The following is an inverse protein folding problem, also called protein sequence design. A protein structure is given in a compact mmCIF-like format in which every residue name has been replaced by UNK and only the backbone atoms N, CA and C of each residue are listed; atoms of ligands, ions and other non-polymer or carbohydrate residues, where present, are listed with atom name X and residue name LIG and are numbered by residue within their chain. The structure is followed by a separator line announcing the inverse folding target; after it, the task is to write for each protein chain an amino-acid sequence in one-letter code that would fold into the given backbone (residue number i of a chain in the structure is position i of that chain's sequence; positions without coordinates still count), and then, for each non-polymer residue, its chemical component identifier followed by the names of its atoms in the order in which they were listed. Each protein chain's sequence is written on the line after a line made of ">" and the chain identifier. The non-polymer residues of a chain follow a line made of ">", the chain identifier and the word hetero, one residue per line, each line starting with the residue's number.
data_IF_596368833066
#
_entry.id   IF_596368833066
#
_cell.length_a   1.000
_cell.length_b   1.000
_cell.length_c   1.000
_cell.angle_alpha   90.00
_cell.angle_beta   90.00
_cell.angle_gamma   90.00
#
_symmetry.space_group_name_H-M   'P 1'
#
loop_
_entity.id
_entity.type
_entity.pdbx_description
1 polymer ?
#
# COMPACT_ATOMS: atom_id res chain seq x y z
N UNK A 1 -58.39 -3.55 27.04
CA UNK A 1 -56.90 -4.57 26.95
C UNK A 1 -56.12 -4.80 27.91
N UNK A 2 -55.83 -6.20 28.31
CA UNK A 2 -55.16 -6.97 29.50
C UNK A 2 -53.79 -5.82 29.31
N UNK A 3 -53.49 -6.02 30.74
CA UNK A 3 -51.70 -5.49 30.65
C UNK A 3 -51.22 -6.99 30.65
N UNK A 4 -49.97 -6.94 29.46
CA UNK A 4 -48.84 -7.92 29.50
C UNK A 4 -48.15 -7.75 30.07
N UNK A 5 -47.59 -8.85 31.03
CA UNK A 5 -46.02 -8.99 31.20
C UNK A 5 -45.24 -8.80 29.99
N UNK A 6 -44.08 -8.44 30.21
CA UNK A 6 -42.84 -8.41 29.32
C UNK A 6 -42.53 -9.80 28.66
N UNK A 7 -42.39 -10.81 30.03
CA UNK A 7 -42.14 -12.15 29.28
C UNK A 7 -43.69 -13.13 28.37
N UNK A 8 -44.59 -12.21 28.89
CA UNK A 8 -45.86 -12.65 27.51
C UNK A 8 -45.73 -12.16 26.62
N UNK A 9 -44.76 -11.08 26.06
CA UNK A 9 -45.04 -10.58 24.42
C UNK A 9 -44.17 -11.90 23.69
N UNK A 10 -45.15 -11.95 22.32
CA UNK A 10 -44.30 -12.28 21.04
C UNK A 10 -43.33 -11.78 20.94
N UNK A 11 -42.01 -12.76 20.25
CA UNK A 11 -40.83 -12.43 19.79
C UNK A 11 -40.80 -12.08 18.57
N UNK A 12 -40.53 -10.95 18.20
CA UNK A 12 -40.56 -10.44 17.20
C UNK A 12 -39.45 -11.01 16.15
N UNK A 13 -40.15 -11.01 14.60
CA UNK A 13 -39.20 -11.71 14.05
C UNK A 13 -37.98 -10.62 13.09
N UNK A 14 -37.20 -11.39 13.00
CA UNK A 14 -35.64 -10.08 12.54
C UNK A 14 -35.64 -9.27 11.72
N UNK A 15 -36.80 -9.70 10.63
CA UNK A 15 -36.79 -9.18 9.24
C UNK A 15 -38.06 -8.59 9.17
N UNK A 16 -38.50 -8.17 10.58
CA UNK A 16 -39.56 -6.85 10.73
C UNK A 16 -39.25 -6.07 11.87
N UNK A 17 -37.46 -5.93 12.79
CA UNK A 17 -36.60 -5.22 13.29
C UNK A 17 -36.45 -4.22 12.53
N UNK A 18 -36.65 -2.90 13.02
CA UNK A 18 -36.25 -1.55 12.17
C UNK A 18 -35.73 -0.87 13.01
N UNK A 19 -34.94 0.27 12.78
CA UNK A 19 -34.34 1.33 13.44
C UNK A 19 -35.25 2.11 14.02
N UNK A 20 -36.71 2.21 13.72
CA UNK A 20 -37.36 3.00 14.40
C UNK A 20 -38.65 1.79 15.20
N UNK A 21 -38.20 1.04 15.43
CA UNK A 21 -39.29 0.05 16.26
C UNK A 21 -38.01 0.44 17.90
N UNK A 22 -39.39 0.59 18.74
CA UNK A 22 -39.26 1.47 20.29
C UNK A 22 -39.25 0.08 21.12
N UNK A 23 -38.46 0.42 22.22
CA UNK A 23 -38.12 -0.14 23.14
C UNK A 23 -38.36 0.66 24.33
N UNK A 24 -38.75 -0.17 25.53
CA UNK A 24 -38.76 0.38 26.99
C UNK A 24 -37.48 0.56 27.70
N UNK A 25 -37.50 2.02 28.09
CA UNK A 25 -36.03 2.05 28.86
C UNK A 25 -36.34 2.55 29.91
N UNK A 26 -35.59 2.08 30.86
CA UNK A 26 -35.60 2.99 32.84
C UNK A 26 -34.01 4.02 32.58
N UNK A 27 -34.34 5.12 32.74
CA UNK A 27 -33.14 5.76 33.01
C UNK A 27 -33.14 6.61 34.26
N UNK A 28 -31.69 6.75 34.76
CA UNK A 28 -31.44 7.42 36.36
C UNK A 28 -32.25 8.53 36.73
N UNK A 29 -33.33 9.20 35.98
CA UNK A 29 -34.09 10.26 35.99
C UNK A 29 -35.21 10.39 37.08
N UNK A 30 -34.67 10.48 38.29
CA UNK A 30 -36.00 9.77 39.34
C UNK A 30 -37.18 10.20 39.01
N UNK A 31 -37.48 11.83 38.36
CA UNK A 31 -38.86 12.67 38.18
C UNK A 31 -39.61 11.49 37.02
N UNK A 32 -38.78 11.09 36.05
CA UNK A 32 -39.38 10.32 34.67
C UNK A 32 -38.23 9.26 34.57
N UNK A 33 -38.58 8.06 35.16
CA UNK A 33 -37.79 6.95 35.25
C UNK A 33 -37.97 5.90 34.00
N UNK A 34 -39.33 5.77 33.47
CA UNK A 34 -39.79 5.35 32.31
C UNK A 34 -39.62 6.16 31.11
N UNK A 35 -39.27 5.62 29.97
CA UNK A 35 -38.39 6.38 28.65
C UNK A 35 -38.70 4.77 27.28
N UNK A 36 -39.01 5.80 26.59
CA UNK A 36 -38.91 4.75 25.28
C UNK A 36 -37.48 5.32 24.45
N UNK A 37 -36.72 4.66 23.73
CA UNK A 37 -35.91 4.81 22.89
C UNK A 37 -36.27 3.60 21.69
N UNK A 38 -35.89 4.29 20.58
CA UNK A 38 -35.79 3.91 18.97
C UNK A 38 -34.51 2.93 18.96
N UNK A 39 -34.54 1.35 18.19
CA UNK A 39 -33.70 0.34 18.30
C UNK A 39 -31.96 1.15 17.50
N UNK A 40 -32.23 2.37 16.71
CA UNK A 40 -31.19 3.48 16.09
C UNK A 40 -30.98 4.20 17.11
N UNK A 41 -31.78 4.32 17.92
CA UNK A 41 -30.93 5.41 19.25
C UNK A 41 -29.80 4.82 20.45
N UNK A 42 -30.05 3.77 20.50
CA UNK A 42 -28.70 2.43 21.30
C UNK A 42 -27.78 2.55 20.58
N UNK A 43 -27.53 2.47 19.15
CA UNK A 43 -26.01 2.75 18.68
C UNK A 43 -25.46 3.96 18.84
N UNK A 44 -26.20 5.33 19.10
CA UNK A 44 -25.79 6.51 19.15
C UNK A 44 -24.71 6.85 20.65
N UNK A 45 -25.07 6.15 21.45
CA UNK A 45 -24.17 6.15 22.43
C UNK A 45 -23.77 5.01 23.43
N UNK A 46 -22.82 4.65 22.25
CA UNK A 46 -21.82 3.38 22.67
C UNK A 46 -20.51 3.79 23.44
N UNK A 47 -20.62 2.86 24.53
CA UNK A 47 -19.00 3.16 25.10
C UNK A 47 -18.28 3.31 24.31
N UNK A 48 -17.04 4.04 25.10
CA UNK A 48 -15.80 4.41 23.96
C UNK A 48 -15.26 2.94 23.71
N UNK A 49 -14.98 2.23 24.69
CA UNK A 49 -14.14 0.35 24.97
C UNK A 49 -13.11 1.12 25.27
N UNK A 50 -12.17 0.45 24.64
CA UNK A 50 -11.02 -0.26 25.00
C UNK A 50 -10.36 -1.32 24.09
N UNK A 51 -8.66 -1.31 23.42
CA UNK A 51 -8.49 -2.91 22.59
C UNK A 51 -9.29 -4.17 22.98
N UNK A 52 -8.81 -4.41 24.87
CA UNK A 52 -9.13 -5.17 25.35
C UNK A 52 -10.72 -5.65 25.89
N UNK A 53 -11.69 -4.52 25.70
CA UNK A 53 -12.66 -4.60 26.16
C UNK A 53 -13.44 -3.34 25.02
N UNK A 54 -13.95 -3.86 23.82
CA UNK A 54 -14.55 -2.83 23.05
C UNK A 54 -15.63 -2.52 23.28
N UNK A 55 -15.88 -1.36 22.64
CA UNK A 55 -17.23 -0.87 23.13
C UNK A 55 -18.80 -1.28 22.27
N UNK A 56 -18.54 -1.89 21.27
CA UNK A 56 -18.85 -2.95 20.86
C UNK A 56 -18.59 -4.18 20.42
N UNK A 57 -18.86 -5.20 21.32
CA UNK A 57 -17.57 -6.73 21.03
C UNK A 57 -18.69 -7.85 20.26
N UNK A 58 -18.35 -8.81 20.26
CA UNK A 58 -19.01 -9.63 19.90
C UNK A 58 -19.23 -11.15 20.49
N UNK A 59 -20.17 -11.78 21.10
CA UNK A 59 -20.24 -12.77 22.00
C UNK A 59 -19.82 -13.62 22.36
N UNK A 60 -19.20 -14.60 21.11
CA UNK A 60 -17.79 -15.41 20.95
C UNK A 60 -16.79 -15.26 21.36
N UNK A 61 -16.24 -14.21 21.01
CA UNK A 61 -14.70 -13.68 21.45
C UNK A 61 -15.19 -12.18 21.72
N UNK A 62 -15.21 -11.54 23.44
CA UNK A 62 -15.42 -10.43 23.77
C UNK A 62 -13.93 -9.23 23.71
N UNK A 63 -13.61 -9.36 23.55
CA UNK A 63 -12.36 -8.88 23.48
C UNK A 63 -11.71 -8.78 21.80
N UNK A 64 -12.85 -8.63 20.48
CA UNK A 64 -12.60 -8.36 19.31
C UNK A 64 -13.96 -7.50 18.74
N UNK A 65 -13.49 -6.67 18.12
CA UNK A 65 -15.27 -5.40 18.31
C UNK A 65 -14.34 -4.35 17.81
N UNK A 66 -14.58 -3.52 18.30
CA UNK A 66 -14.63 -1.86 17.11
C UNK A 66 -14.95 -1.07 18.91
N UNK A 67 -14.17 -0.34 18.30
CA UNK A 67 -13.90 0.37 19.89
C UNK A 67 -13.07 2.17 19.42
N UNK A 68 -13.45 3.47 20.25
CA UNK A 68 -13.03 4.59 20.26
C UNK A 68 -11.66 4.67 20.70
N UNK A 69 -10.34 4.59 20.34
CA UNK A 69 -8.83 4.27 20.75
C UNK A 69 -8.41 6.07 21.17
N UNK A 70 -9.21 6.89 20.29
CA UNK A 70 -9.12 8.67 21.00
C UNK A 70 -9.83 9.02 19.78
N UNK A 71 -9.59 10.14 19.69
CA UNK A 71 -10.81 11.59 19.09
C UNK A 71 -10.17 11.40 17.80
N UNK A 72 -11.20 11.06 16.83
CA UNK A 72 -10.55 10.86 15.30
C UNK A 72 -9.86 9.55 14.59
N UNK A 73 -10.48 8.62 15.82
CA UNK A 73 -9.72 7.26 15.88
C UNK A 73 -10.46 6.80 16.09
N UNK A 74 -10.93 5.46 15.16
CA UNK A 74 -11.54 4.05 15.34
C UNK A 74 -11.00 2.71 15.54
N UNK A 75 -10.90 2.07 16.56
CA UNK A 75 -9.92 0.88 16.33
C UNK A 75 -11.26 -0.32 15.89
N UNK A 76 -10.34 -1.30 15.60
CA UNK A 76 -10.91 -2.55 15.70
C UNK A 76 -9.44 -3.52 16.40
N UNK A 77 -10.90 -4.24 17.24
CA UNK A 77 -9.43 -5.04 18.11
C UNK A 77 -9.61 -6.92 17.60
N UNK A 78 -8.97 -7.82 17.56
CA UNK A 78 -8.68 -8.83 17.52
C UNK A 78 -7.74 -9.71 19.01
N UNK A 79 -8.42 -9.44 19.78
CA UNK A 79 -7.59 -10.11 21.35
C UNK A 79 -6.15 -8.90 20.87
N UNK A 80 -5.29 -9.56 21.26
CA UNK A 80 -4.14 -8.49 21.41
C UNK A 80 -3.18 -7.78 20.27
N UNK A 81 -5.00 -8.05 19.33
CA UNK A 81 -3.75 -7.16 17.94
C UNK A 81 -5.10 -6.41 17.38
N UNK A 82 -4.81 -5.62 16.17
CA UNK A 82 -6.05 -4.70 15.37
C UNK A 82 -5.30 -3.56 14.74
N UNK A 83 -6.40 -3.04 14.37
CA UNK A 83 -6.12 -1.91 13.20
C UNK A 83 -7.08 -0.54 13.85
N UNK A 84 -6.07 0.54 13.84
CA UNK A 84 -6.13 1.80 13.63
C UNK A 84 -6.76 2.35 12.32
N UNK A 85 -8.33 2.67 12.66
CA UNK A 85 -8.29 3.86 11.49
C UNK A 85 -8.37 5.66 12.04
N UNK A 86 -7.46 6.56 11.56
CA UNK A 86 -6.84 7.70 12.12
C UNK A 86 -6.96 8.53 11.17
N UNK A 87 -8.47 9.55 11.12
CA UNK A 87 -7.89 11.12 10.43
C UNK A 87 -7.16 11.63 11.56
N UNK A 88 -5.78 12.06 10.56
CA UNK A 88 -4.76 13.45 10.62
C UNK A 88 -5.15 14.34 9.82
N UNK A 89 -5.20 16.22 10.51
CA UNK A 89 -6.05 17.05 9.77
C UNK A 89 -4.16 17.55 9.40
N UNK A 90 -3.40 17.58 8.54
CA UNK A 90 -2.41 18.08 7.89
C UNK A 90 -1.82 19.91 7.96
N UNK A 91 -3.24 20.58 8.14
CA UNK A 91 -3.62 21.97 7.72
C UNK A 91 -3.86 22.07 6.71
N UNK A 92 -3.67 23.50 5.86
CA UNK A 92 -3.76 23.74 4.59
C UNK A 92 -4.87 23.13 3.92
N UNK A 93 -5.92 22.84 3.98
CA UNK A 93 -6.95 22.00 3.32
C UNK A 93 -6.64 20.77 3.09
N UNK A 94 -5.55 20.34 3.90
CA UNK A 94 -4.98 18.51 3.60
C UNK A 94 -5.54 17.65 4.66
N UNK A 95 -5.55 15.95 4.42
CA UNK A 95 -5.69 15.45 5.72
C UNK A 95 -5.62 14.10 5.18
N UNK A 96 -4.85 13.60 5.88
CA UNK A 96 -4.68 11.65 5.86
C UNK A 96 -6.01 10.71 6.43
N UNK A 97 -5.97 9.74 6.51
CA UNK A 97 -6.51 9.06 6.68
C UNK A 97 -5.66 7.87 6.71
N UNK A 98 -5.16 7.52 8.20
CA UNK A 98 -4.25 6.18 7.93
C UNK A 98 -4.83 4.77 8.73
N UNK A 99 -4.21 3.97 7.89
CA UNK A 99 -4.56 2.60 8.65
C UNK A 99 -3.00 2.04 8.82
N UNK A 100 -3.32 1.24 10.53
CA UNK A 100 -2.46 1.51 11.03
C UNK A 100 -2.28 0.05 12.28
N UNK A 101 -1.74 -1.22 11.47
CA UNK A 101 -2.00 -2.41 12.43
C UNK A 101 -1.06 -2.41 14.33
N UNK A 102 -1.51 -2.51 15.25
CA UNK A 102 -1.17 -2.64 16.43
C UNK A 102 -1.25 -4.02 16.78
N UNK A 103 0.03 -4.23 17.49
CA UNK A 103 -0.28 -5.81 18.61
C UNK A 103 0.40 -5.55 19.75
N UNK A 104 0.20 -5.91 20.81
CA UNK A 104 0.79 -5.55 22.24
C UNK A 104 1.36 -6.61 22.60
N UNK A 105 2.16 -7.81 21.67
CA UNK A 105 2.60 -9.01 21.66
C UNK A 105 3.56 -8.87 21.01
N UNK A 106 3.13 -8.75 19.60
CA UNK A 106 4.48 -8.74 18.53
C UNK A 106 5.19 -7.76 18.29
N UNK A 107 6.86 -7.64 18.53
CA UNK A 107 7.14 -6.25 17.60
C UNK A 107 6.95 -5.78 16.45
N UNK A 108 6.52 -6.90 15.60
CA UNK A 108 6.03 -6.54 13.85
C UNK A 108 4.53 -6.76 13.75
N UNK A 109 3.98 -6.47 12.91
CA UNK A 109 2.95 -6.37 12.49
C UNK A 109 2.50 -6.26 11.38
N UNK A 110 1.89 -6.81 10.31
CA UNK A 110 1.91 -6.48 8.72
C UNK A 110 0.47 -6.02 8.39
N UNK A 111 -0.04 -5.80 7.73
CA UNK A 111 -1.06 -5.35 6.48
C UNK A 111 -0.70 -5.96 5.63
N UNK A 112 -1.73 -7.05 5.53
CA UNK A 112 -1.60 -7.90 4.46
C UNK A 112 -3.25 -7.67 3.69
N UNK A 113 -2.88 -7.13 2.07
CA UNK A 113 -4.19 -7.27 1.01
C UNK A 113 -4.34 -8.53 0.40
N UNK A 114 -4.80 -9.76 0.63
CA UNK A 114 -5.08 -10.65 0.26
C UNK A 114 -6.25 -11.01 -0.95
N UNK A 115 -6.04 -10.21 -2.05
CA UNK A 115 -7.01 -10.56 -3.14
C UNK A 115 -7.88 -12.08 -3.64
N UNK A 116 -8.61 -12.43 -3.44
CA UNK A 116 -9.05 -13.79 -3.98
C UNK A 116 -9.11 -14.06 -5.49
N UNK A 117 -8.43 -15.16 -5.42
CA UNK A 117 -8.65 -15.69 -7.17
C UNK A 117 -7.28 -14.58 -7.52
N UNK A 118 -8.09 -13.97 -9.12
CA UNK A 118 -7.28 -13.36 -10.25
C UNK A 118 -7.50 -12.07 -9.25
N UNK A 119 -7.81 -11.55 -8.32
CA UNK A 119 -8.05 -10.49 -8.16
C UNK A 119 -6.63 -9.26 -7.74
N UNK A 120 -7.06 -8.25 -7.22
CA UNK A 120 -5.99 -7.84 -7.84
C UNK A 120 -5.69 -6.55 -6.63
N UNK A 121 -4.95 -5.33 -6.14
CA UNK A 121 -5.14 -4.61 -5.22
C UNK A 121 -4.64 -3.49 -6.16
N UNK A 122 -5.70 -2.50 -6.29
CA UNK A 122 -5.58 -1.32 -7.50
C UNK A 122 -5.44 0.03 -6.42
N UNK A 123 -5.00 0.93 -7.28
CA UNK A 123 -4.43 2.25 -6.60
C UNK A 123 -4.96 3.17 -7.60
N UNK A 124 -5.84 3.92 -7.78
CA UNK A 124 -6.55 4.81 -8.72
C UNK A 124 -5.22 5.89 -8.95
N UNK A 125 -4.67 6.28 -7.46
CA UNK A 125 -4.42 7.80 -7.49
C UNK A 125 -2.97 7.04 -7.71
N UNK A 126 -2.19 8.80 -7.33
CA UNK A 126 -0.55 7.96 -6.71
C UNK A 126 0.05 7.51 -6.52
N UNK A 127 0.71 6.46 -6.09
CA UNK A 127 1.37 5.81 -4.91
C UNK A 127 2.48 5.94 -4.90
N UNK A 128 3.06 6.45 -3.79
CA UNK A 128 4.06 7.09 -3.34
C UNK A 128 4.81 6.19 -1.88
N UNK A 129 5.65 5.57 -2.44
CA UNK A 129 6.71 4.78 -1.19
C UNK A 129 7.93 5.55 -1.34
N UNK A 130 8.62 5.36 0.40
CA UNK A 130 10.52 5.98 -0.35
C UNK A 130 10.90 4.97 -0.63
N UNK A 131 11.84 4.70 -1.30
CA UNK A 131 12.59 4.59 -2.41
C UNK A 131 13.36 2.84 -1.55
N UNK A 132 13.55 3.25 -0.20
CA UNK A 132 14.20 2.30 1.07
C UNK A 132 13.53 0.89 1.03
N UNK A 133 12.42 1.44 0.67
CA UNK A 133 10.81 0.38 1.29
C UNK A 133 9.97 -0.44 0.19
N UNK A 134 10.28 0.07 -0.84
CA UNK A 134 9.99 -0.32 -2.21
C UNK A 134 10.50 -2.02 -2.81
N UNK A 135 10.43 -2.87 -2.44
CA UNK A 135 10.89 -4.16 -2.36
C UNK A 135 9.92 -5.18 -3.74
N UNK A 136 10.49 -6.02 -4.41
CA UNK A 136 10.08 -6.79 -5.00
C UNK A 136 10.26 -7.78 -4.59
N UNK A 137 9.44 -8.79 -4.34
CA UNK A 137 10.29 -10.18 -3.55
C UNK A 137 9.73 -11.61 -4.20
N UNK A 138 10.78 -12.25 -4.91
CA UNK A 138 10.29 -14.03 -5.54
C UNK A 138 9.87 -14.83 -4.16
N UNK A 139 9.25 -15.95 -4.19
CA UNK A 139 9.02 -16.78 -2.70
C UNK A 139 10.08 -17.49 -2.48
N UNK A 140 11.12 -17.71 -3.45
CA UNK A 140 12.03 -18.09 -3.30
C UNK A 140 13.67 -17.70 -3.61
N UNK A 141 13.64 -16.23 -3.90
CA UNK A 141 14.62 -15.25 -3.97
C UNK A 141 14.71 -14.65 -3.91
N UNK A 142 15.86 -13.73 -4.03
CA UNK A 142 16.10 -12.40 -3.05
C UNK A 142 15.66 -11.36 -3.53
N UNK A 143 15.77 -10.59 -2.60
CA UNK A 143 14.46 -9.09 -2.64
C UNK A 143 15.48 -8.15 -3.76
N UNK A 144 14.52 -7.58 -4.37
CA UNK A 144 14.92 -6.29 -5.15
C UNK A 144 14.38 -5.45 -4.67
N UNK A 145 15.18 -3.94 -4.16
CA UNK A 145 15.08 -2.73 -4.08
C UNK A 145 15.15 -1.77 -5.28
N UNK A 146 14.25 -0.71 -5.27
CA UNK A 146 14.30 0.27 -6.04
C UNK A 146 14.80 1.88 -5.61
N UNK A 147 16.46 2.33 -6.26
CA UNK A 147 16.81 3.29 -5.20
C UNK A 147 16.95 4.59 -5.95
N UNK A 148 16.11 5.00 -5.69
CA UNK A 148 15.71 6.66 -6.16
C UNK A 148 16.97 7.77 -5.43
N UNK A 149 17.91 7.58 -4.87
CA UNK A 149 18.86 8.11 -3.73
C UNK A 149 19.62 8.65 -5.11
N UNK A 150 20.42 8.29 -5.77
CA UNK A 150 21.10 8.51 -6.98
C UNK A 150 20.53 9.23 -8.12
N UNK A 151 18.84 9.66 -8.02
CA UNK A 151 18.70 9.91 -8.74
C UNK A 151 18.87 12.02 -8.86
N UNK A 152 19.96 12.15 -8.08
CA UNK A 152 20.04 13.71 -8.02
C UNK A 152 19.06 14.58 -7.16
N UNK A 153 19.61 15.81 -5.98
CA UNK A 153 18.85 16.74 -5.83
C UNK A 153 18.04 17.38 -6.43
N UNK A 154 16.69 17.77 -5.62
CA UNK A 154 16.05 18.53 -5.92
C UNK A 154 14.20 18.40 -5.81
N UNK A 155 13.44 19.42 -6.10
CA UNK A 155 12.20 18.83 -5.91
C UNK A 155 11.22 18.44 -7.35
N UNK A 156 11.97 18.66 -8.60
CA UNK A 156 11.67 17.92 -9.78
C UNK A 156 11.60 16.33 -9.67
N UNK A 157 9.96 16.17 -10.46
CA UNK A 157 10.10 14.55 -10.39
C UNK A 157 10.80 14.07 -12.07
N UNK A 158 11.86 13.66 -11.43
CA UNK A 158 12.43 12.58 -12.59
C UNK A 158 11.76 11.51 -13.43
N UNK A 159 11.80 11.64 -14.40
CA UNK A 159 11.06 10.47 -15.10
C UNK A 159 12.15 9.47 -15.83
N UNK A 160 11.91 8.03 -15.19
CA UNK A 160 12.45 6.94 -15.69
C UNK A 160 11.24 6.22 -16.67
N UNK A 161 11.41 6.21 -18.06
CA UNK A 161 10.50 5.69 -19.12
C UNK A 161 11.19 4.53 -19.55
N UNK A 162 10.33 3.23 -19.20
CA UNK A 162 10.61 2.05 -20.17
C UNK A 162 10.08 1.76 -21.24
N UNK A 163 11.89 1.28 -21.86
CA UNK A 163 11.50 0.97 -23.11
C UNK A 163 9.87 0.22 -24.14
N UNK A 164 9.52 0.56 -24.68
CA UNK A 164 8.43 0.13 -25.34
C UNK A 164 8.98 -1.68 -26.10
N UNK A 165 7.76 -2.27 -25.64
CA UNK A 165 7.92 -3.83 -25.52
C UNK A 165 7.30 -4.23 -26.75
N UNK A 166 7.19 -3.80 -28.21
CA UNK A 166 6.04 -4.04 -29.66
C UNK A 166 6.02 -5.60 -29.54
N UNK A 167 7.00 -6.60 -29.36
CA UNK A 167 7.36 -8.22 -29.98
C UNK A 167 8.16 -8.48 -28.72
N UNK A 168 7.25 -10.07 -28.85
CA UNK A 168 8.01 -10.97 -27.78
C UNK A 168 7.28 -10.71 -26.20
N UNK A 169 8.15 -11.41 -25.15
CA UNK A 169 7.75 -11.71 -23.94
C UNK A 169 8.09 -10.77 -22.97
N UNK A 170 9.22 -10.18 -23.38
CA UNK A 170 9.58 -8.83 -22.86
C UNK A 170 10.97 -8.22 -22.95
N UNK A 171 11.42 -7.83 -22.26
CA UNK A 171 13.17 -7.27 -22.08
C UNK A 171 13.72 -7.25 -21.08
N UNK A 172 15.01 -6.85 -20.98
CA UNK A 172 15.90 -6.90 -20.16
C UNK A 172 16.32 -5.95 -19.55
N UNK A 173 16.57 -5.59 -18.77
CA UNK A 173 17.57 -4.22 -18.42
C UNK A 173 19.16 -4.79 -18.20
N UNK A 174 19.83 -3.85 -18.73
CA UNK A 174 20.94 -4.02 -18.66
C UNK A 174 21.60 -3.43 -16.97
N UNK A 175 22.36 -4.83 -16.67
CA UNK A 175 23.06 -4.01 -14.93
C UNK A 175 24.86 -3.90 -15.65
N UNK A 176 24.91 -3.21 -14.82
CA UNK A 176 26.61 -2.35 -15.12
C UNK A 176 27.41 -3.38 -14.64
N UNK A 177 27.09 -4.02 -13.54
CA UNK A 177 28.47 -5.29 -13.16
C UNK A 177 27.81 -6.47 -13.53
N UNK A 178 26.87 -6.81 -14.35
CA UNK A 178 26.53 -8.10 -15.05
C UNK A 178 27.58 -8.28 -15.86
N UNK A 179 27.81 -9.65 -16.64
CA UNK A 179 27.76 -10.00 -17.63
C UNK A 179 26.31 -10.16 -18.80
N UNK A 180 26.54 -9.19 -20.00
CA UNK A 180 25.31 -9.32 -20.82
C UNK A 180 25.74 -9.53 -22.31
N UNK A 181 24.74 -10.18 -23.07
CA UNK A 181 24.88 -9.98 -24.82
C UNK A 181 23.72 -9.18 -25.25
N UNK A 182 24.23 -7.56 -25.44
CA UNK A 182 23.15 -6.75 -26.42
C UNK A 182 22.86 -7.13 -27.78
N UNK A 183 21.64 -8.10 -28.04
CA UNK A 183 21.51 -8.07 -29.74
C UNK A 183 20.35 -7.17 -29.98
N UNK A 184 20.56 -6.95 -31.19
CA UNK A 184 19.50 -5.97 -31.99
C UNK A 184 19.62 -4.34 -31.20
N UNK A 185 20.81 -4.04 -30.94
CA UNK A 185 20.93 -2.37 -30.33
C UNK A 185 21.93 -1.80 -31.17
N UNK A 186 21.64 -0.20 -31.11
CA UNK A 186 22.73 0.08 -31.61
C UNK A 186 23.20 1.22 -30.59
N UNK A 187 24.20 0.61 -30.85
CA UNK A 187 24.99 1.87 -29.49
C UNK A 187 25.60 3.13 -30.11
N UNK A 188 25.29 4.07 -29.69
CA UNK A 188 25.74 5.54 -29.53
C UNK A 188 26.69 6.06 -28.44
N UNK A 189 28.21 5.80 -28.79
CA UNK A 189 28.79 6.20 -27.76
C UNK A 189 30.04 7.46 -28.36
N UNK A 190 30.16 8.48 -27.50
CA UNK A 190 31.28 9.31 -28.29
C UNK A 190 32.67 8.39 -27.91
N UNK A 191 33.43 8.94 -29.29
CA UNK A 191 34.86 8.29 -29.27
C UNK A 191 35.59 8.11 -27.68
N UNK A 192 35.62 9.80 -27.31
CA UNK A 192 36.45 8.71 -25.87
C UNK A 192 35.67 8.33 -24.51
N UNK A 193 34.60 7.77 -24.86
CA UNK A 193 33.58 6.75 -24.27
C UNK A 193 33.95 5.51 -24.45
N UNK A 194 34.18 4.73 -25.61
CA UNK A 194 34.32 3.39 -26.16
C UNK A 194 35.75 2.87 -25.57
N UNK A 195 35.79 2.57 -24.43
CA UNK A 195 37.04 1.64 -24.08
C UNK A 195 37.17 0.52 -23.67
N UNK A 196 37.94 -0.30 -23.93
CA UNK A 196 37.82 -2.05 -23.62
C UNK A 196 39.03 -2.15 -22.97
N UNK A 197 38.64 -3.20 -21.77
CA UNK A 197 39.67 -2.86 -20.58
C UNK A 197 39.99 -4.64 -20.83
N UNK A 198 41.39 -4.77 -20.74
CA UNK A 198 41.82 -5.79 -20.02
C UNK A 198 42.78 -6.01 -18.95
N UNK A 199 42.22 -6.24 -17.97
CA UNK A 199 43.05 -6.24 -16.47
C UNK A 199 43.77 -4.51 -16.50
N UNK A 200 44.60 -4.04 -16.42
CA UNK A 200 45.48 -3.09 -16.65
C UNK A 200 45.88 -2.57 -17.55
N UNK A 201 45.29 -2.51 -18.88
CA UNK A 201 45.55 -2.08 -20.02
C UNK A 201 44.37 -1.71 -20.29
N UNK A 202 43.96 -0.74 -21.20
CA UNK A 202 43.15 0.25 -21.75
C UNK A 202 43.11 -0.03 -23.33
N UNK A 203 42.09 0.37 -24.23
CA UNK A 203 42.33 0.24 -25.37
C UNK A 203 41.05 1.28 -25.83
N UNK A 204 41.57 2.06 -26.25
CA UNK A 204 40.44 3.45 -26.74
C UNK A 204 40.17 3.27 -28.52
N UNK A 205 39.03 3.42 -28.36
CA UNK A 205 38.71 3.92 -30.00
C UNK A 205 38.34 4.97 -30.00
N UNK A 206 39.40 5.71 -31.06
CA UNK A 206 39.20 7.08 -31.41
C UNK A 206 39.11 7.37 -32.90
N UNK A 207 37.96 8.00 -33.50
CA UNK A 207 37.74 8.55 -34.54
C UNK A 207 38.29 10.02 -34.78
N UNK A 208 39.41 10.15 -35.20
CA UNK A 208 39.93 11.59 -35.60
C UNK A 208 39.00 11.88 -36.50
N UNK A 209 38.12 12.24 -36.48
CA UNK A 209 37.57 13.07 -38.17
C UNK A 209 38.23 14.23 -38.70
N UNK A 210 39.01 14.86 -39.70
CA UNK A 210 38.66 16.42 -39.68
C UNK A 210 37.71 16.92 -40.30
N UNK A 211 36.72 17.35 -39.43
CA UNK A 211 35.15 18.20 -39.76
C UNK A 211 34.62 18.05 -40.87
N UNK A 212 33.94 17.02 -41.23
CA UNK A 212 32.86 17.48 -42.34
C UNK A 212 31.85 16.97 -42.28
N UNK A 213 30.60 17.38 -41.73
CA UNK A 213 29.64 17.15 -41.05
C UNK A 213 29.08 16.04 -41.95
N UNK A 214 28.08 15.16 -41.74
CA UNK A 214 26.78 14.43 -42.06
C UNK A 214 27.05 13.35 -42.98
N UNK A 215 28.33 12.75 -43.13
CA UNK A 215 28.69 11.50 -43.54
C UNK A 215 28.96 10.27 -42.98
N UNK A 216 28.19 9.16 -42.90
CA UNK A 216 28.62 7.95 -42.33
C UNK A 216 29.81 7.14 -42.97
N UNK A 217 30.23 6.67 -42.56
CA UNK A 217 31.51 5.75 -42.57
C UNK A 217 31.58 4.64 -42.40
N UNK A 218 32.07 3.43 -42.78
CA UNK A 218 31.60 2.23 -42.28
C UNK A 218 33.37 1.44 -42.10
N UNK A 219 33.56 1.20 -41.46
CA UNK A 219 34.98 0.12 -41.00
C UNK A 219 34.47 -1.17 -41.12
N UNK A 220 35.14 -1.82 -41.82
CA UNK A 220 35.23 -3.47 -41.85
C UNK A 220 36.70 -4.20 -41.59
N UNK A 221 36.54 -4.34 -40.20
CA UNK A 221 37.51 -5.27 -39.48
C UNK A 221 37.69 -6.50 -40.31
N UNK A 222 38.69 -6.51 -41.24
CA UNK A 222 39.18 -7.52 -41.98
C UNK A 222 40.24 -8.49 -41.15
N UNK A 223 39.61 -9.63 -40.96
CA UNK A 223 40.84 -10.91 -40.04
C UNK A 223 41.96 -10.84 -41.53
N UNK A 224 43.05 -10.55 -42.03
CA UNK A 224 43.84 -11.03 -42.15
C UNK A 224 44.66 -12.42 -41.46
N UNK A 225 44.59 -13.35 -41.81
CA UNK A 225 45.44 -14.27 -41.52
C UNK A 225 46.80 -14.16 -42.25
N UNK A 226 47.62 -14.09 -41.06
CA UNK A 226 49.34 -13.51 -41.60
C UNK A 226 49.47 -15.25 -41.28
#
# INVERSE_FOLDING_TARGET
>A
MGTKKISQLETISDSNISGEAILPIVVSDPLIPNRKAKVNQLFRGLAQGTKDSPGLAFDLDRDSGLYQAAYNQIGIAFGDGGLYMTRLDNGNSSTSLYVTAIDDVANNTDIVFAPKGTGSVKVTGQFLMSDEQFFLEDAQGPKIRFEAGNVGTGSNTRIMTMPEITAGNGTTLVGADTTQTLTNKTLLIDEDNFVIIDGAEEAIFQINWPTTSGTRRSYFLSLIHI
#
